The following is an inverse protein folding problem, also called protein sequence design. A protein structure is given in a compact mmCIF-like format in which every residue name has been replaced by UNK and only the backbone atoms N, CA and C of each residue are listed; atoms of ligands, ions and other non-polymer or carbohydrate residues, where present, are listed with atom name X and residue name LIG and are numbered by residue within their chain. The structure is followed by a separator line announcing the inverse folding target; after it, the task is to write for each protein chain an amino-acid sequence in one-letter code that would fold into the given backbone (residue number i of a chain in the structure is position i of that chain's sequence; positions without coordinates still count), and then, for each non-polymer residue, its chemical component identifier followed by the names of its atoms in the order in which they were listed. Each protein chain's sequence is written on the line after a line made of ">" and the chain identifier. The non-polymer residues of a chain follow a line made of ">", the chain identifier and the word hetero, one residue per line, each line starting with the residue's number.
data_IF_891119634625
#
_entry.id   IF_891119634625
#
_cell.length_a   1.000
_cell.length_b   1.000
_cell.length_c   1.000
_cell.angle_alpha   90.00
_cell.angle_beta   90.00
_cell.angle_gamma   90.00
#
_symmetry.space_group_name_H-M   'P 1'
#
loop_
_entity.id
_entity.type
_entity.pdbx_description
1 polymer ?
#
# COMPACT_ATOMS: atom_id res chain seq x y z
N UNK A 1 47.04 -46.95 -52.09
CA UNK A 1 46.59 -47.03 -51.14
C UNK A 1 46.47 -45.66 -50.41
N UNK A 2 45.78 -45.55 -48.99
CA UNK A 2 45.14 -44.26 -48.58
C UNK A 2 43.46 -43.81 -49.41
N UNK A 3 42.36 -43.94 -48.79
CA UNK A 3 41.89 -43.14 -47.50
C UNK A 3 41.20 -41.87 -48.14
N UNK A 4 39.85 -41.29 -48.04
CA UNK A 4 39.51 -41.36 -46.48
C UNK A 4 37.34 -41.70 -46.57
N UNK A 5 37.14 -41.28 -45.92
CA UNK A 5 35.68 -41.31 -45.53
C UNK A 5 34.56 -40.14 -45.45
N UNK A 6 33.42 -39.70 -45.65
CA UNK A 6 32.59 -39.06 -45.22
C UNK A 6 31.26 -39.13 -45.80
N UNK A 7 30.30 -39.05 -45.07
CA UNK A 7 29.60 -39.21 -44.17
C UNK A 7 27.91 -39.63 -44.62
N UNK A 8 27.10 -40.53 -43.71
CA UNK A 8 26.05 -41.14 -43.57
C UNK A 8 25.02 -39.82 -42.44
N UNK A 9 23.97 -39.91 -42.85
CA UNK A 9 22.79 -40.46 -41.75
C UNK A 9 21.82 -39.03 -42.46
N UNK A 10 20.50 -39.79 -43.20
CA UNK A 10 19.14 -39.52 -43.13
C UNK A 10 18.52 -39.63 -41.84
N UNK A 11 18.29 -39.00 -41.06
CA UNK A 11 17.75 -39.51 -39.92
C UNK A 11 15.77 -38.06 -39.79
N UNK A 12 14.86 -39.27 -40.57
CA UNK A 12 13.90 -39.62 -39.79
C UNK A 12 12.81 -38.89 -38.85
N UNK A 13 12.02 -37.80 -39.56
CA UNK A 13 10.37 -37.62 -39.47
C UNK A 13 10.13 -38.14 -37.92
N UNK A 14 10.55 -38.34 -36.61
CA UNK A 14 10.12 -39.09 -35.36
C UNK A 14 10.05 -37.80 -34.01
N UNK A 15 9.91 -36.63 -34.30
CA UNK A 15 10.19 -35.24 -33.66
C UNK A 15 8.85 -34.76 -33.43
N UNK A 16 7.66 -34.94 -34.51
CA UNK A 16 6.77 -33.84 -34.80
C UNK A 16 5.49 -34.88 -33.76
N UNK A 17 5.20 -36.09 -33.46
CA UNK A 17 4.41 -36.06 -32.50
C UNK A 17 4.80 -36.21 -31.18
N UNK A 18 5.80 -35.63 -30.81
CA UNK A 18 5.93 -35.66 -29.16
C UNK A 18 6.08 -34.28 -28.89
N UNK A 19 6.00 -33.43 -29.79
CA UNK A 19 6.01 -31.74 -29.70
C UNK A 19 4.55 -31.23 -29.64
N UNK A 20 3.85 -31.94 -30.61
CA UNK A 20 2.37 -31.87 -30.19
C UNK A 20 1.80 -32.16 -28.54
N UNK A 21 2.37 -33.37 -28.81
CA UNK A 21 1.63 -34.12 -27.05
C UNK A 21 2.06 -32.72 -25.97
N UNK A 22 2.96 -32.03 -26.02
CA UNK A 22 3.63 -31.47 -24.71
C UNK A 22 2.78 -30.02 -24.81
N UNK A 23 2.75 -29.63 -26.07
CA UNK A 23 2.10 -28.41 -26.29
C UNK A 23 0.15 -28.49 -25.77
N UNK A 24 -0.26 -29.68 -25.96
CA UNK A 24 -1.68 -30.23 -25.41
C UNK A 24 -2.03 -30.25 -24.13
N UNK A 25 -0.86 -30.52 -23.13
CA UNK A 25 -0.66 -30.66 -22.29
C UNK A 25 -0.69 -29.52 -21.30
N UNK A 26 0.67 -28.91 -22.20
CA UNK A 26 0.23 -27.77 -21.69
C UNK A 26 -0.74 -26.33 -21.42
N UNK A 27 -2.09 -26.94 -22.60
CA UNK A 27 -2.84 -26.01 -23.10
C UNK A 27 -3.79 -26.23 -21.79
N UNK A 28 -4.28 -27.77 -21.57
CA UNK A 28 -4.64 -28.31 -20.19
C UNK A 28 -4.80 -27.48 -19.05
N UNK A 29 -3.29 -26.88 -18.75
CA UNK A 29 -2.92 -26.60 -17.15
C UNK A 29 -2.96 -24.96 -17.52
N UNK A 30 -3.42 -24.83 -18.22
CA UNK A 30 -3.71 -23.17 -18.70
C UNK A 30 -5.41 -22.64 -18.41
N UNK A 31 -6.25 -23.48 -18.29
CA UNK A 31 -7.23 -23.44 -18.63
C UNK A 31 -7.79 -23.46 -16.71
N UNK A 32 -7.25 -24.01 -15.75
CA UNK A 32 -7.26 -23.99 -14.84
C UNK A 32 -7.40 -22.84 -13.61
N UNK A 33 -6.33 -22.06 -14.52
CA UNK A 33 -5.95 -20.77 -13.37
C UNK A 33 -6.55 -19.65 -13.19
N UNK A 34 -7.88 -19.82 -14.53
CA UNK A 34 -8.50 -18.48 -14.89
C UNK A 34 -10.17 -18.91 -14.72
N UNK A 35 -10.60 -19.95 -14.31
CA UNK A 35 -11.79 -20.25 -13.51
C UNK A 35 -12.95 -20.45 -12.68
N UNK A 36 -12.11 -19.76 -11.40
CA UNK A 36 -12.41 -19.67 -10.09
C UNK A 36 -12.92 -17.71 -10.00
N UNK A 37 -14.32 -17.56 -10.83
CA UNK A 37 -14.34 -15.84 -10.08
C UNK A 37 -15.08 -15.90 -8.77
N UNK A 38 -13.75 -15.95 -7.58
CA UNK A 38 -14.30 -15.64 -5.96
C UNK A 38 -14.28 -14.49 -6.21
N UNK A 39 -15.47 -14.04 -6.56
CA UNK A 39 -15.85 -12.58 -6.65
C UNK A 39 -15.03 -11.94 -5.17
N UNK A 40 -14.33 -10.48 -4.86
CA UNK A 40 -14.06 -10.11 -3.68
C UNK A 40 -14.72 -9.93 -2.71
N UNK A 41 -14.32 -11.35 -1.86
CA UNK A 41 -14.88 -11.25 -0.35
C UNK A 41 -14.56 -10.12 0.32
N UNK A 42 -15.55 -8.90 0.92
CA UNK A 42 -15.40 -8.27 1.25
C UNK A 42 -15.01 -8.63 2.60
N UNK A 43 -13.81 -8.51 3.35
CA UNK A 43 -13.23 -8.95 4.97
C UNK A 43 -14.09 -8.15 5.62
N UNK A 44 -14.79 -9.17 6.77
CA UNK A 44 -15.01 -9.60 8.14
C UNK A 44 -14.98 -8.20 8.57
N UNK A 45 -15.78 -6.86 8.82
CA UNK A 45 -15.73 -6.16 10.35
C UNK A 45 -14.56 -6.06 11.11
N UNK A 46 -15.11 -7.59 12.05
CA UNK A 46 -14.11 -8.10 13.09
C UNK A 46 -12.30 -7.91 12.56
N UNK A 47 -11.99 -8.80 11.24
CA UNK A 47 -11.07 -9.22 10.89
C UNK A 47 -10.46 -8.05 10.69
N UNK A 48 -10.84 -6.95 10.27
CA UNK A 48 -10.52 -5.06 10.00
C UNK A 48 -10.30 -4.53 11.23
N UNK A 49 -10.96 -4.37 12.28
CA UNK A 49 -10.82 -4.09 13.49
C UNK A 49 -9.56 -4.41 14.23
N UNK A 50 -9.54 -5.92 14.52
CA UNK A 50 -8.35 -7.01 14.80
C UNK A 50 -7.46 -6.56 14.06
N UNK A 51 -6.99 -6.39 12.72
CA UNK A 51 -5.77 -6.33 12.47
C UNK A 51 -5.50 -4.70 12.26
N UNK A 52 -6.39 -3.77 11.76
CA UNK A 52 -5.78 -2.08 11.53
C UNK A 52 -4.93 -1.45 12.45
N UNK A 53 -4.87 -2.12 14.03
CA UNK A 53 -3.89 -1.00 15.02
C UNK A 53 -2.53 -1.93 14.40
N UNK A 54 -2.31 -3.25 14.56
CA UNK A 54 -1.22 -4.06 14.45
C UNK A 54 -0.18 -3.20 12.89
N UNK A 55 -1.28 -2.97 12.20
CA UNK A 55 -0.69 -2.03 10.52
C UNK A 55 -0.50 -0.58 10.97
N UNK A 56 -1.08 -0.14 11.69
CA UNK A 56 -1.14 1.33 12.30
C UNK A 56 0.11 1.66 12.63
N UNK A 57 0.35 0.92 13.96
CA UNK A 57 1.73 1.01 14.56
C UNK A 57 3.17 0.46 13.64
N UNK A 58 2.75 -0.10 12.67
CA UNK A 58 4.03 -0.42 11.88
C UNK A 58 4.18 0.83 10.69
N UNK A 59 3.29 1.93 10.55
CA UNK A 59 3.93 3.02 9.67
C UNK A 59 4.87 4.03 10.50
N UNK A 60 5.43 4.39 9.37
CA UNK A 60 6.46 5.20 9.69
C UNK A 60 6.40 6.63 9.33
N UNK A 61 5.72 6.86 8.31
CA UNK A 61 5.27 8.33 8.06
C UNK A 61 3.51 8.53 7.84
N UNK A 62 3.20 9.24 7.60
CA UNK A 62 1.48 9.92 7.29
C UNK A 62 1.59 11.37 7.52
N UNK A 63 0.85 11.32 6.23
CA UNK A 63 -0.30 12.54 6.21
C UNK A 63 -1.57 12.55 6.59
N UNK A 64 -2.04 13.54 7.36
CA UNK A 64 -3.16 13.71 8.22
C UNK A 64 -3.70 14.97 7.48
N UNK A 65 -5.89 14.95 7.95
CA UNK A 65 -5.95 15.85 7.09
C UNK A 65 -7.02 15.69 8.49
N UNK A 66 -7.70 16.04 9.65
CA UNK A 66 -8.15 16.41 10.54
C UNK A 66 -9.65 17.62 10.82
N UNK A 67 -10.49 17.50 10.81
CA UNK A 67 -11.65 18.14 11.21
C UNK A 67 -12.29 17.93 12.52
N UNK A 68 -12.58 18.49 13.31
CA UNK A 68 -13.37 18.09 14.27
C UNK A 68 -14.63 19.10 14.18
N UNK A 69 -15.78 18.31 14.02
CA UNK A 69 -17.11 18.47 14.49
C UNK A 69 -17.56 18.39 15.74
N UNK A 70 -18.33 19.05 15.86
CA UNK A 70 -18.86 19.32 17.67
C UNK A 70 -18.10 18.67 18.34
N UNK A 71 -17.25 19.78 18.70
CA UNK A 71 -15.80 19.59 20.17
C UNK A 71 -16.34 20.04 21.08
N UNK A 72 -17.59 19.59 21.49
CA UNK A 72 -18.31 19.78 22.87
C UNK A 72 -18.15 21.40 23.53
N UNK A 73 -18.14 21.64 25.17
CA UNK A 73 -18.49 22.91 25.06
C UNK A 73 -17.73 22.38 26.51
N UNK A 74 -16.81 24.08 26.76
CA UNK A 74 -15.93 24.53 27.75
C UNK A 74 -14.37 24.24 27.63
N UNK A 75 -13.91 24.13 26.29
CA UNK A 75 -12.15 24.32 25.86
C UNK A 75 -12.60 25.72 25.52
N UNK A 76 -11.41 26.23 26.40
CA UNK A 76 -10.95 27.84 25.76
C UNK A 76 -10.06 28.35 24.47
N UNK A 77 -9.52 26.57 23.76
CA UNK A 77 -8.97 26.47 23.07
C UNK A 77 -9.26 25.65 22.32
N UNK A 78 -10.02 25.53 20.89
CA UNK A 78 -10.58 24.34 19.94
C UNK A 78 -9.81 24.55 18.90
N UNK A 79 -9.43 23.32 18.41
CA UNK A 79 -8.56 22.83 17.12
C UNK A 79 -9.93 22.71 16.72
N UNK A 80 -10.11 23.41 15.29
CA UNK A 80 -11.35 23.50 14.36
C UNK A 80 -10.99 22.59 13.23
N UNK A 81 -9.72 22.60 12.24
CA UNK A 81 -9.18 21.51 11.74
C UNK A 81 -7.59 21.60 11.63
N UNK A 82 -7.23 20.64 11.24
CA UNK A 82 -5.85 20.64 10.94
C UNK A 82 -5.24 19.94 9.75
N UNK A 83 -4.14 20.31 9.14
CA UNK A 83 -3.40 19.41 7.96
C UNK A 83 -2.05 19.33 8.38
N UNK A 84 -1.57 18.39 8.02
CA UNK A 84 -0.06 17.91 8.26
C UNK A 84 0.63 16.34 8.55
N UNK A 85 1.72 16.33 8.42
CA UNK A 85 2.49 15.45 8.02
C UNK A 85 3.49 14.81 9.70
N UNK A 86 3.66 13.62 9.67
CA UNK A 86 4.07 12.64 11.19
C UNK A 86 5.00 12.26 10.23
N UNK A 87 6.35 11.92 10.96
CA UNK A 87 7.85 11.34 10.73
C UNK A 87 7.47 10.46 12.20
N UNK A 88 7.18 9.46 12.57
CA UNK A 88 7.66 8.49 13.76
C UNK A 88 9.22 8.13 14.21
N UNK A 89 9.62 8.90 14.77
CA UNK A 89 8.76 8.75 16.49
C UNK A 89 8.52 10.02 16.66
N UNK A 90 9.35 11.29 15.98
CA UNK A 90 8.54 12.32 16.91
C UNK A 90 8.76 13.73 16.14
N UNK A 91 8.29 13.30 14.93
CA UNK A 91 8.44 14.49 14.15
C UNK A 91 7.04 14.98 13.32
N UNK A 92 6.65 16.30 13.46
CA UNK A 92 4.89 16.74 13.05
C UNK A 92 6.07 18.40 12.63
N UNK A 93 4.74 17.92 11.30
CA UNK A 93 4.79 19.50 10.51
C UNK A 93 3.24 19.82 9.99
N UNK A 94 2.53 20.57 10.75
CA UNK A 94 1.01 20.84 10.64
C UNK A 94 0.98 22.19 10.54
N UNK A 95 -0.20 22.22 9.40
CA UNK A 95 -1.41 23.36 10.05
C UNK A 95 -2.33 23.81 10.68
N UNK A 96 -3.13 24.37 11.33
CA UNK A 96 -3.95 24.33 12.19
C UNK A 96 -4.56 25.39 12.60
N UNK A 97 -6.05 25.46 11.99
CA UNK A 97 -7.21 26.60 12.92
C UNK A 97 -7.65 26.23 13.56
N UNK A 98 -7.06 27.49 14.77
CA UNK A 98 -7.74 27.33 16.29
C UNK A 98 -8.51 28.31 16.94
N UNK A 99 -10.09 28.05 17.38
CA UNK A 99 -10.60 28.75 17.64
C UNK A 99 -10.13 29.36 19.29
N UNK A 100 -9.92 30.71 19.41
CA UNK A 100 -9.26 31.21 20.52
C UNK A 100 -10.11 32.33 21.20
N UNK A 101 -10.84 32.10 22.22
CA UNK A 101 -11.82 33.81 22.76
C UNK A 101 -12.82 34.01 21.79
N UNK A 102 -13.10 33.11 20.81
CA UNK A 102 -14.46 33.38 19.70
C UNK A 102 -13.44 33.76 17.98
N UNK A 103 -12.50 33.60 18.38
CA UNK A 103 -11.56 33.89 17.16
C UNK A 103 -10.86 32.87 16.44
N UNK A 104 -10.75 32.44 14.74
CA UNK A 104 -10.27 31.57 13.72
C UNK A 104 -8.87 32.30 13.68
N UNK A 105 -7.70 31.21 14.50
CA UNK A 105 -6.36 31.77 14.23
C UNK A 105 -5.74 31.12 13.02
N UNK A 106 -4.84 31.00 12.62
CA UNK A 106 -4.23 29.82 11.87
C UNK A 106 -2.85 29.75 12.19
N UNK A 107 -2.38 28.56 12.75
CA UNK A 107 -0.83 28.57 13.64
C UNK A 107 -0.56 27.34 12.38
N UNK A 108 1.29 27.37 12.71
CA UNK A 108 2.01 26.18 12.21
C UNK A 108 2.69 26.06 13.19
N UNK A 109 2.66 24.37 13.36
CA UNK A 109 3.04 23.68 14.31
C UNK A 109 4.28 22.71 13.67
N UNK A 110 5.45 22.63 14.36
CA UNK A 110 6.35 22.22 14.12
C UNK A 110 6.82 21.14 15.53
N UNK A 111 6.87 20.35 15.44
CA UNK A 111 7.80 19.56 16.30
C UNK A 111 9.19 18.51 16.10
N UNK A 112 9.71 18.21 16.89
CA UNK A 112 11.40 17.42 16.50
C UNK A 112 11.60 17.05 18.33
N UNK A 113 11.33 15.81 18.15
CA UNK A 113 11.86 15.09 19.55
C UNK A 113 11.12 15.87 20.72
N UNK A 114 12.04 16.12 21.65
CA UNK A 114 11.06 17.16 22.72
C UNK A 114 10.41 18.46 22.03
N UNK A 115 10.71 18.94 21.71
CA UNK A 115 10.78 20.37 21.13
C UNK A 115 9.59 20.57 19.96
N UNK A 116 8.79 21.60 21.09
CA UNK A 116 7.22 22.05 19.97
C UNK A 116 7.48 23.08 19.52
N UNK A 117 7.38 24.21 18.31
CA UNK A 117 7.35 25.15 17.69
C UNK A 117 6.17 25.53 17.53
N UNK A 118 5.11 26.59 17.51
CA UNK A 118 3.97 26.93 16.83
C UNK A 118 4.42 28.57 16.75
N UNK A 119 3.55 28.92 15.38
CA UNK A 119 3.49 30.25 15.10
C UNK A 119 3.28 31.22 15.74
N UNK A 120 3.91 31.98 16.59
CA UNK A 120 2.89 33.43 17.02
C UNK A 120 2.23 34.09 15.88
N UNK A 121 0.86 34.29 16.21
CA UNK A 121 -0.12 34.45 14.93
C UNK A 121 0.30 36.52 15.36
#
# INVERSE_FOLDING_TARGET
>A
MLKYHAASHSLHNKALPTLLSLLALAGILTLTACGGSSGPTTPDAHTLITRAPAAIQKVTSYHFNLAVDNPGTGATLVIKTADGDILVPDKLKASANVLVIGNVVQVKIITIGPNQYITDP
#
